data_IF_825380577672
#
_entry.id   IF_825380577672
#
_cell.length_a   1.000
_cell.length_b   1.000
_cell.length_c   1.000
_cell.angle_alpha   90.00
_cell.angle_beta   90.00
_cell.angle_gamma   90.00
#
_symmetry.space_group_name_H-M   'P 1'
#
loop_
_entity.id
_entity.type
_entity.pdbx_description
1 polymer ?
#
# COMPACT_ATOMS: atom_id res chain seq x y z
N UNK A 1 -31.65 -0.92 -9.61
CA UNK A 1 -30.84 -2.64 -9.75
C UNK A 1 -28.88 -1.75 -10.40
N UNK A 2 -28.58 -1.33 -10.43
CA UNK A 2 -27.05 -1.46 -11.04
C UNK A 2 -25.98 -0.84 -9.67
N UNK A 3 -26.36 -0.58 -8.64
CA UNK A 3 -25.49 -0.71 -7.42
C UNK A 3 -24.72 -1.83 -6.88
N UNK A 4 -25.54 -2.90 -7.08
CA UNK A 4 -25.38 -4.33 -7.42
C UNK A 4 -24.13 -4.97 -7.93
N UNK A 5 -24.00 -4.31 -8.88
CA UNK A 5 -22.69 -5.31 -9.87
C UNK A 5 -21.18 -4.40 -9.62
N UNK A 6 -21.57 -2.83 -9.32
CA UNK A 6 -20.62 -1.98 -8.75
C UNK A 6 -19.63 -2.69 -7.41
N UNK A 7 -20.40 -2.87 -6.36
CA UNK A 7 -20.26 -3.56 -5.46
C UNK A 7 -19.79 -4.72 -5.53
N UNK A 8 -19.69 -5.86 -6.39
CA UNK A 8 -19.78 -7.33 -6.38
C UNK A 8 -18.00 -7.13 -7.48
N UNK A 9 -17.64 -5.88 -8.12
CA UNK A 9 -16.39 -6.13 -9.03
C UNK A 9 -15.48 -5.92 -8.08
N UNK A 10 -14.32 -7.28 -7.96
CA UNK A 10 -12.74 -7.36 -7.29
C UNK A 10 -12.07 -5.87 -7.19
N UNK A 11 -12.11 -5.54 -8.71
CA UNK A 11 -11.59 -4.58 -8.67
C UNK A 11 -11.90 -3.04 -7.65
N UNK A 12 -12.77 -2.82 -7.78
CA UNK A 12 -13.90 -1.60 -7.27
C UNK A 12 -13.21 -2.24 -5.70
N UNK A 13 -13.54 -2.97 -5.69
CA UNK A 13 -13.47 -3.35 -3.65
C UNK A 13 -12.08 -3.62 -3.60
N UNK A 14 -11.08 -3.93 -4.06
CA UNK A 14 -9.55 -3.77 -4.35
C UNK A 14 -9.08 -2.42 -3.79
N UNK A 15 -9.77 -1.75 -4.73
CA UNK A 15 -9.30 0.26 -5.25
C UNK A 15 -9.89 0.88 -3.81
N UNK A 16 -11.62 0.19 -3.27
CA UNK A 16 -11.80 1.01 -1.80
C UNK A 16 -11.05 0.72 -0.78
N UNK A 17 -10.23 -0.64 -1.07
CA UNK A 17 -9.37 -1.16 -0.07
C UNK A 17 -8.51 -0.33 0.40
N UNK A 18 -7.64 -0.22 -1.05
CA UNK A 18 -6.36 0.58 -1.21
C UNK A 18 -6.65 1.61 -0.88
N UNK A 19 -7.56 2.51 -0.71
CA UNK A 19 -8.17 4.20 -0.52
C UNK A 19 -8.13 4.01 0.89
N UNK A 20 -8.75 3.26 1.64
CA UNK A 20 -8.90 3.01 3.16
C UNK A 20 -7.72 2.50 3.98
N UNK A 21 -6.83 2.22 3.22
CA UNK A 21 -5.27 2.29 3.75
C UNK A 21 -4.37 2.92 3.70
N UNK A 22 -4.74 3.65 2.15
CA UNK A 22 -4.06 4.50 2.08
C UNK A 22 -4.09 6.16 3.05
N UNK A 23 -5.70 6.10 3.66
CA UNK A 23 -5.97 7.04 4.44
C UNK A 23 -5.53 6.51 6.35
N UNK A 24 -5.84 5.18 6.40
CA UNK A 24 -4.71 5.45 7.50
C UNK A 24 -3.09 5.41 7.69
N UNK A 25 -2.77 5.22 6.60
CA UNK A 25 -1.43 5.53 6.04
C UNK A 25 -1.18 6.81 6.53
N UNK A 26 -1.87 7.98 5.90
CA UNK A 26 -1.63 9.21 6.00
C UNK A 26 -1.73 9.45 7.19
N UNK A 27 -2.73 9.37 8.21
CA UNK A 27 -3.18 9.37 9.70
C UNK A 27 -1.86 8.78 10.66
N UNK A 28 -1.22 7.39 10.25
CA UNK A 28 0.49 7.10 10.80
C UNK A 28 1.46 7.92 10.30
N UNK A 29 1.30 8.47 9.39
CA UNK A 29 2.83 9.33 8.94
C UNK A 29 2.66 10.67 9.68
N UNK A 30 1.52 11.26 9.77
CA UNK A 30 1.23 12.83 10.42
C UNK A 30 1.45 12.44 12.04
N UNK A 31 1.67 11.20 12.60
CA UNK A 31 1.77 11.26 13.61
C UNK A 31 3.14 10.68 14.12
N UNK A 32 4.11 10.06 12.86
CA UNK A 32 5.53 10.05 12.96
C UNK A 32 6.11 11.23 12.64
N UNK A 33 5.63 11.95 11.53
CA UNK A 33 6.46 13.49 11.63
C UNK A 33 6.10 14.58 12.75
N UNK A 34 4.88 14.29 13.51
CA UNK A 34 5.11 15.01 14.39
C UNK A 34 5.95 14.52 16.37
N UNK A 35 6.10 13.06 15.60
CA UNK A 35 7.28 12.32 16.66
C UNK A 35 8.34 13.03 16.46
N UNK A 36 9.09 12.97 15.08
CA UNK A 36 10.23 13.40 14.52
C UNK A 36 10.90 14.76 14.78
N UNK A 37 9.63 15.81 14.95
CA UNK A 37 9.51 17.14 15.46
C UNK A 37 10.01 17.07 16.69
N UNK A 38 9.67 16.29 17.72
CA UNK A 38 10.07 15.74 19.16
C UNK A 38 11.30 15.68 19.24
N UNK A 39 11.29 14.40 19.10
CA UNK A 39 13.09 13.92 18.40
C UNK A 39 14.26 14.91 18.20
N UNK A 40 13.54 15.61 17.41
CA UNK A 40 14.41 17.31 16.77
C UNK A 40 14.97 17.95 17.39
N UNK A 41 13.35 18.33 18.09
CA UNK A 41 13.66 19.26 19.77
C UNK A 41 14.19 18.71 20.47
N UNK A 42 14.12 17.48 21.17
CA UNK A 42 14.79 17.22 22.03
C UNK A 42 16.74 17.37 21.96
N UNK A 43 16.66 16.90 20.59
CA UNK A 43 18.27 16.74 20.39
C UNK A 43 18.94 18.36 20.40
N UNK A 44 18.00 19.16 20.13
CA UNK A 44 18.44 20.77 19.95
C UNK A 44 19.02 21.21 21.50
N UNK A 45 18.19 20.22 23.07
CA UNK A 45 18.46 20.73 24.41
C UNK A 45 19.84 19.75 24.46
N UNK A 46 20.57 18.97 23.58
CA UNK A 46 21.68 18.69 24.25
C UNK A 46 21.66 16.96 24.28
N UNK A 47 20.96 16.34 24.45
CA UNK A 47 20.37 15.65 24.66
C UNK A 47 21.05 13.89 23.70
N UNK A 48 21.87 13.21 24.48
CA UNK A 48 22.09 12.09 23.21
C UNK A 48 20.99 11.47 22.52
N UNK A 49 21.13 10.63 21.94
CA UNK A 49 20.30 9.74 20.67
C UNK A 49 19.79 8.75 21.76
N UNK A 50 20.70 7.90 22.62
CA UNK A 50 19.66 6.88 23.31
C UNK A 50 18.98 7.09 24.43
N UNK A 51 19.18 8.39 24.83
CA UNK A 51 18.10 9.18 25.35
C UNK A 51 17.07 9.41 25.35
N UNK A 52 17.09 9.96 24.13
CA UNK A 52 16.09 10.42 23.28
C UNK A 52 15.18 9.23 22.98
N UNK A 53 15.55 8.13 22.53
CA UNK A 53 15.01 7.24 21.78
C UNK A 53 14.19 5.97 22.89
N UNK A 54 14.87 6.03 24.28
CA UNK A 54 14.60 5.14 24.94
C UNK A 54 13.59 5.98 26.04
N UNK A 55 13.56 7.52 26.12
CA UNK A 55 12.40 7.70 26.19
C UNK A 55 11.25 8.39 25.36
N UNK A 56 11.16 7.90 23.94
CA UNK A 56 10.48 7.42 22.72
C UNK A 56 8.98 7.16 23.13
N UNK A 57 7.94 7.57 23.08
CA UNK A 57 7.14 6.50 23.51
C UNK A 57 6.24 5.98 22.41
N UNK A 58 6.46 4.43 22.39
CA UNK A 58 6.12 3.31 21.50
C UNK A 58 4.60 4.02 20.65
N UNK A 59 4.67 3.71 19.42
CA UNK A 59 5.44 2.78 18.68
C UNK A 59 5.95 3.52 17.92
N UNK A 60 7.95 3.16 18.06
CA UNK A 60 8.76 4.21 17.94
C UNK A 60 8.26 4.86 16.41
N UNK A 61 9.18 6.04 15.64
CA UNK A 61 9.04 6.59 14.47
C UNK A 61 9.56 5.16 13.16
N UNK A 62 10.21 4.88 13.52
CA UNK A 62 11.23 3.17 12.86
C UNK A 62 9.78 2.44 12.67
N UNK A 63 9.16 2.23 13.91
CA UNK A 63 8.20 0.79 13.86
C UNK A 63 7.01 1.62 13.21
N UNK A 64 6.30 2.75 12.96
CA UNK A 64 5.75 3.52 12.16
C UNK A 64 5.75 3.34 10.77
N UNK A 65 6.61 4.00 10.32
CA UNK A 65 7.17 3.63 9.28
C UNK A 65 7.58 2.04 8.25
N UNK A 66 7.96 1.33 9.16
CA UNK A 66 7.96 -0.11 8.48
C UNK A 66 6.47 -0.85 8.70
N UNK A 67 5.60 -0.14 9.50
CA UNK A 67 4.29 -0.65 9.42
C UNK A 67 3.56 -0.36 8.14
N UNK A 68 3.75 1.15 8.01
CA UNK A 68 2.93 1.54 6.40
C UNK A 68 3.75 1.18 5.42
N UNK A 69 4.83 0.91 5.42
CA UNK A 69 5.78 0.43 3.96
C UNK A 69 4.97 -1.27 3.89
N UNK A 70 4.90 -2.10 5.03
CA UNK A 70 4.02 -3.13 4.99
C UNK A 70 2.44 -3.18 4.53
N UNK A 71 1.62 -2.45 5.17
CA UNK A 71 0.40 -2.48 4.71
C UNK A 71 0.24 -1.70 3.33
N UNK A 72 1.01 -0.48 2.68
CA UNK A 72 1.16 0.14 1.43
C UNK A 72 1.49 -1.32 0.33
N UNK A 73 2.52 -2.29 0.51
CA UNK A 73 3.12 -3.17 -0.14
C UNK A 73 2.01 -4.24 -0.59
N UNK A 74 1.09 -5.00 0.75
CA UNK A 74 0.12 -5.87 0.76
C UNK A 74 -1.00 -4.99 -0.32
N UNK A 75 -1.54 -3.88 -0.04
CA UNK A 75 -2.41 -3.50 -0.47
C UNK A 75 -2.51 -2.71 -1.93
N UNK A 76 -1.54 -2.40 -2.23
CA UNK A 76 -0.95 -2.34 -3.49
C UNK A 76 -0.64 -3.41 -4.59
N UNK A 77 -0.45 -4.03 -3.69
CA UNK A 77 0.16 -6.21 -4.58
C UNK A 77 -1.32 -6.15 -4.95
N UNK A 78 -2.38 -6.13 -3.87
CA UNK A 78 -3.87 -6.41 -3.92
C UNK A 78 -4.43 -5.61 -5.33
N UNK A 79 -4.29 -4.39 -5.24
CA UNK A 79 -4.48 -3.64 -5.96
C UNK A 79 -3.91 -3.89 -7.40
N UNK A 80 -2.84 -4.38 -7.33
CA UNK A 80 -2.38 -4.08 -8.84
C UNK A 80 -2.80 -5.51 -9.61
N UNK A 81 -3.21 -6.62 -8.90
CA UNK A 81 -3.60 -7.65 -9.16
C UNK A 81 -4.96 -7.61 -9.92
N UNK A 82 -5.65 -7.53 -9.01
CA UNK A 82 -7.26 -6.97 -9.42
C UNK A 82 -7.37 -5.90 -10.58
N UNK A 83 -6.47 -4.94 -10.87
CA UNK A 83 -6.57 -4.06 -12.14
C UNK A 83 -5.95 -4.92 -13.47
N UNK A 84 -5.30 -5.10 -12.79
CA UNK A 84 -4.24 -6.45 -14.41
C UNK A 84 -5.27 -7.61 -14.62
N UNK A 85 -6.21 -7.70 -14.13
CA UNK A 85 -7.85 -8.61 -14.70
C UNK A 85 -8.85 -8.21 -15.25
N UNK A 86 -8.81 -7.22 -14.40
CA UNK A 86 -10.15 -6.48 -14.58
C UNK A 86 -9.66 -5.76 -16.67
N UNK A 87 -8.41 -5.09 -16.59
CA UNK A 87 -7.99 -4.92 -18.21
C UNK A 87 -7.74 -6.24 -19.07
N UNK A 88 -7.61 -7.51 -18.62
CA UNK A 88 -7.52 -8.64 -18.79
C UNK A 88 -8.63 -8.87 -19.54
N UNK A 89 -9.73 -8.87 -19.13
CA UNK A 89 -11.21 -9.55 -19.03
C UNK A 89 -11.90 -8.12 -19.68
N UNK A 90 -11.38 -7.18 -20.06
CA UNK A 90 -11.73 -5.66 -21.29
C UNK A 90 -10.70 -6.04 -22.50
N UNK A 91 -10.46 -7.07 -22.46
CA UNK A 91 -9.22 -7.43 -23.54
C UNK A 91 -8.06 -6.83 -23.71
N UNK A 92 -7.94 -5.88 -23.20
CA UNK A 92 -6.09 -5.20 -23.07
C UNK A 92 -5.15 -6.38 -23.02
N UNK A 93 -4.11 -6.18 -24.14
CA UNK A 93 -3.42 -6.82 -24.71
C UNK A 93 -2.16 -7.15 -23.13
N UNK A 94 -1.87 -8.26 -22.64
CA UNK A 94 -0.45 -8.36 -21.46
C UNK A 94 0.58 -7.29 -21.73
N UNK A 95 0.88 -7.04 -23.15
CA UNK A 95 2.28 -5.92 -23.51
C UNK A 95 1.63 -4.70 -22.96
N UNK A 96 0.23 -4.64 -23.49
CA UNK A 96 -0.22 -3.17 -23.28
C UNK A 96 -0.34 -3.05 -21.86
N UNK A 97 -0.86 -3.57 -20.96
CA UNK A 97 -0.84 -3.49 -19.59
C UNK A 97 0.68 -3.33 -18.94
N UNK A 98 1.72 -4.36 -19.01
CA UNK A 98 3.16 -4.64 -18.80
C UNK A 98 3.76 -3.15 -19.34
N UNK A 99 3.36 -2.29 -20.24
CA UNK A 99 3.91 -1.37 -20.71
C UNK A 99 3.30 -0.15 -19.84
N UNK A 100 1.79 -0.11 -19.56
CA UNK A 100 1.25 1.07 -18.45
C UNK A 100 1.60 0.54 -17.53
N UNK A 101 2.06 -0.07 -16.59
CA UNK A 101 2.55 -0.65 -15.40
C UNK A 101 3.56 -0.35 -15.15
N UNK A 102 4.96 -0.32 -15.64
CA UNK A 102 5.65 0.22 -16.16
C UNK A 102 6.64 -1.16 -15.66
N UNK A 103 6.04 -2.57 -16.00
CA UNK A 103 6.90 -3.98 -15.61
C UNK A 103 6.79 -5.04 -17.01
N UNK A 104 7.64 -5.81 -16.96
CA UNK A 104 7.47 -6.98 -17.89
C UNK A 104 6.37 -7.13 -18.09
N UNK A 105 6.38 -7.89 -19.25
CA UNK A 105 5.18 -9.01 -19.65
C UNK A 105 5.21 -10.14 -18.58
N UNK A 106 5.94 -10.52 -17.93
CA UNK A 106 6.22 -12.17 -17.51
C UNK A 106 5.64 -11.44 -16.73
N UNK A 107 5.83 -10.09 -15.50
CA UNK A 107 5.10 -10.35 -14.34
C UNK A 107 4.06 -9.96 -14.52
N UNK A 108 3.06 -9.21 -15.12
CA UNK A 108 1.85 -8.81 -15.78
C UNK A 108 1.21 -10.92 -16.29
N UNK A 109 1.80 -11.98 -16.90
CA UNK A 109 1.37 -13.06 -17.17
C UNK A 109 1.58 -13.94 -15.70
N UNK A 110 2.49 -13.49 -14.61
CA UNK A 110 2.80 -14.06 -13.68
C UNK A 110 1.65 -13.76 -12.58
N UNK A 111 0.79 -12.36 -12.24
CA UNK A 111 -0.27 -11.96 -11.67
C UNK A 111 -1.40 -12.76 -12.25
N UNK A 112 -1.39 -12.65 -13.95
CA UNK A 112 -2.65 -13.05 -14.44
C UNK A 112 -2.67 -15.00 -14.02
N UNK A 113 -2.07 -15.94 -13.84
CA UNK A 113 -2.10 -17.12 -13.47
C UNK A 113 -2.75 -17.49 -12.10
N UNK A 114 -1.77 -16.24 -11.12
CA UNK A 114 -2.30 -16.87 -9.79
C UNK A 114 -3.55 -16.64 -9.75
N UNK A 115 -4.41 -15.49 -9.86
CA UNK A 115 -6.23 -15.73 -9.93
C UNK A 115 -6.87 -16.65 -10.63
N UNK A 116 -6.45 -17.04 -11.91
CA UNK A 116 -6.69 -18.50 -12.27
C UNK A 116 -6.81 -19.58 -11.18
N UNK A 117 -5.34 -19.29 -10.56
CA UNK A 117 -5.47 -20.64 -9.56
C UNK A 117 -5.82 -20.26 -8.34
N UNK A 118 -6.57 -18.84 -8.04
CA UNK A 118 -7.45 -18.77 -6.90
C UNK A 118 -8.76 -18.62 -6.78
N UNK A 119 -9.36 -18.62 -8.21
CA UNK A 119 -10.85 -18.58 -8.67
C UNK A 119 -10.75 -20.13 -9.00
N UNK A 120 -10.15 -20.99 -9.11
CA UNK A 120 -10.49 -22.43 -9.14
C UNK A 120 -10.69 -23.10 -8.02
#
# INVERSE_FOLDING_TARGET
MSTDRTEQDPAVRALTELMAVLDTCMTELGGARSRAEKLLEERQTGRTWLDIVTAESRPLVVEQLSSVMAALASAGGAWRREQAYALASEQVSINRIAAMFGVTRQRISALLRERARTAG
#
